data_IF_430535237531
#
_entry.id   IF_430535237531
#
_cell.length_a   1.000
_cell.length_b   1.000
_cell.length_c   1.000
_cell.angle_alpha   90.00
_cell.angle_beta   90.00
_cell.angle_gamma   90.00
#
_symmetry.space_group_name_H-M   'P 1'
#
loop_
_entity.id
_entity.type
_entity.pdbx_description
1 polymer ?
#
# COMPACT_ATOMS: atom_id res chain seq x y z
N UNK A 1 -17.77 -2.49 -6.87
CA UNK A 1 -16.74 -2.54 -7.91
C UNK A 1 -15.46 -2.73 -7.78
N UNK A 2 -14.13 -2.95 -8.43
CA UNK A 2 -13.08 -2.82 -8.08
C UNK A 2 -12.54 -2.07 -7.17
N UNK A 3 -13.00 -0.75 -7.59
CA UNK A 3 -12.31 0.54 -6.65
C UNK A 3 -12.44 0.85 -5.16
N UNK A 4 -12.94 0.40 -4.54
CA UNK A 4 -12.94 0.27 -3.11
C UNK A 4 -11.58 -0.21 -3.04
N UNK A 5 -11.34 -1.53 -3.45
CA UNK A 5 -10.69 -2.54 -2.96
C UNK A 5 -9.37 -2.29 -3.38
N UNK A 6 -8.95 -1.69 -4.63
CA UNK A 6 -7.80 -1.28 -4.75
C UNK A 6 -7.28 0.17 -3.90
N UNK A 7 -8.35 0.67 -3.94
CA UNK A 7 -8.14 1.65 -2.61
C UNK A 7 -7.63 0.99 -1.38
N UNK A 8 -8.63 0.13 -0.65
CA UNK A 8 -8.14 -0.18 0.28
C UNK A 8 -6.62 -1.14 0.10
N UNK A 9 -6.28 -1.58 -0.72
CA UNK A 9 -4.82 -1.93 -1.09
C UNK A 9 -3.95 -1.11 -0.98
N UNK A 10 -3.86 0.22 -1.70
CA UNK A 10 -3.07 0.87 -1.92
C UNK A 10 -2.97 2.13 -0.85
N UNK A 11 -3.89 2.51 -0.19
CA UNK A 11 -4.23 3.47 1.36
C UNK A 11 -3.70 2.56 2.56
N UNK A 12 -2.91 2.13 3.10
CA UNK A 12 -2.70 1.58 4.18
C UNK A 12 -2.02 2.27 5.19
N UNK A 13 -1.92 2.06 6.04
CA UNK A 13 -1.34 2.93 7.39
C UNK A 13 0.07 2.90 7.09
N UNK A 14 0.67 1.95 6.56
CA UNK A 14 2.10 2.92 6.01
C UNK A 14 2.31 4.14 5.05
N UNK A 15 1.31 4.30 4.15
CA UNK A 15 1.24 4.91 3.05
C UNK A 15 0.93 6.35 3.81
N UNK A 16 -0.42 6.27 5.17
CA UNK A 16 -1.02 7.08 5.89
C UNK A 16 0.60 8.28 6.70
N UNK A 17 0.96 7.11 7.30
CA UNK A 17 2.11 7.09 8.41
C UNK A 17 3.21 8.19 7.43
N UNK A 18 3.86 7.28 6.46
CA UNK A 18 4.66 8.33 5.20
C UNK A 18 4.55 9.50 5.08
N UNK A 19 3.18 9.63 4.61
CA UNK A 19 2.31 10.87 4.25
C UNK A 19 2.26 12.49 5.29
N UNK A 20 2.20 11.65 5.85
CA UNK A 20 2.35 12.56 7.20
C UNK A 20 3.44 12.96 8.09
N UNK A 21 4.72 12.14 8.17
CA UNK A 21 5.65 12.71 8.12
C UNK A 21 6.16 13.64 7.14
N UNK A 22 5.77 13.25 6.16
CA UNK A 22 6.70 14.24 5.13
C UNK A 22 5.86 15.64 4.85
N UNK A 23 4.73 15.74 5.51
CA UNK A 23 4.01 16.94 5.58
C UNK A 23 4.73 17.77 6.47
N UNK A 24 4.44 16.89 7.96
CA UNK A 24 5.52 17.62 8.99
C UNK A 24 6.94 17.93 8.86
N UNK A 25 7.68 17.02 8.11
CA UNK A 25 9.12 17.79 7.71
C UNK A 25 9.24 18.99 6.68
N UNK A 26 8.82 18.26 5.69
CA UNK A 26 8.52 19.34 4.87
C UNK A 26 7.83 20.57 3.81
N UNK A 27 6.53 20.41 4.87
CA UNK A 27 5.05 21.19 4.47
C UNK A 27 4.58 20.75 3.16
N UNK A 28 4.09 21.53 2.72
CA UNK A 28 3.78 21.51 1.08
C UNK A 28 4.08 21.55 0.69
N UNK A 29 6.32 21.57 0.54
CA UNK A 29 6.60 21.78 -0.94
C UNK A 29 6.81 20.19 -1.31
N UNK A 30 6.34 18.94 -1.15
CA UNK A 30 6.17 17.50 -1.93
C UNK A 30 5.22 17.41 -2.54
N UNK A 31 4.35 18.35 -2.59
CA UNK A 31 2.85 18.48 -3.56
C UNK A 31 2.86 18.20 -4.83
N UNK A 32 3.91 18.35 -5.21
CA UNK A 32 4.17 18.33 -6.96
C UNK A 32 4.33 16.84 -7.29
N UNK A 33 5.12 16.87 -6.12
CA UNK A 33 5.39 15.17 -6.34
C UNK A 33 4.40 13.98 -6.57
N UNK A 34 3.51 14.29 -5.47
CA UNK A 34 1.99 13.61 -5.84
C UNK A 34 0.93 13.63 -6.86
N UNK A 35 1.56 14.77 -7.70
CA UNK A 35 1.00 15.21 -9.69
C UNK A 35 1.73 14.77 -10.25
N UNK A 36 3.19 14.44 -10.15
CA UNK A 36 3.77 13.26 -11.46
C UNK A 36 3.46 11.99 -10.67
N UNK A 37 3.74 11.50 -9.63
CA UNK A 37 3.40 9.99 -9.43
C UNK A 37 1.53 9.60 -9.95
N UNK A 38 1.20 10.36 -9.88
CA UNK A 38 -0.55 10.42 -10.37
C UNK A 38 -0.40 10.25 -11.76
N UNK A 39 0.32 11.25 -12.61
CA UNK A 39 0.13 11.01 -14.11
C UNK A 39 1.32 9.92 -14.41
N UNK A 40 2.00 9.75 -13.59
CA UNK A 40 3.18 8.39 -14.11
C UNK A 40 2.17 7.26 -13.77
N UNK A 41 1.57 6.89 -12.53
CA UNK A 41 0.54 5.69 -12.16
C UNK A 41 -0.81 5.31 -13.08
N UNK A 42 -1.53 6.71 -14.00
CA UNK A 42 -2.20 6.45 -14.77
C UNK A 42 -1.69 5.99 -16.13
N UNK A 43 -0.59 6.67 -16.54
CA UNK A 43 0.21 6.38 -17.80
C UNK A 43 0.50 4.99 -17.57
N UNK A 44 1.47 4.17 -16.94
CA UNK A 44 2.03 2.82 -16.31
C UNK A 44 0.92 1.94 -16.80
N UNK A 45 -0.14 2.09 -15.53
CA UNK A 45 -1.59 1.80 -15.70
C UNK A 45 -2.36 1.67 -17.33
N UNK A 46 -2.54 2.29 -17.61
CA UNK A 46 -2.85 2.24 -19.26
C UNK A 46 -2.58 1.82 -20.23
N UNK A 47 -1.18 1.93 -19.88
CA UNK A 47 -0.21 1.61 -20.76
C UNK A 47 -0.08 -0.56 -20.52
N UNK A 48 -0.50 -0.94 -19.56
CA UNK A 48 -0.84 -2.25 -18.46
C UNK A 48 -1.54 -2.84 -19.15
N UNK A 49 -2.60 -2.10 -19.14
CA UNK A 49 -4.32 -2.58 -19.43
C UNK A 49 -4.24 -2.68 -20.89
N UNK A 50 -4.02 -1.44 -22.00
CA UNK A 50 -3.54 -1.64 -23.09
C UNK A 50 -3.07 -3.04 -23.62
N UNK A 51 -2.26 -3.45 -23.22
CA UNK A 51 -1.50 -4.76 -23.68
C UNK A 51 -2.40 -5.84 -23.20
N UNK A 52 -2.50 -5.81 -22.15
CA UNK A 52 -3.47 -7.07 -21.31
C UNK A 52 -4.73 -7.12 -22.59
N UNK A 53 -5.36 -6.03 -22.60
CA UNK A 53 -6.50 -6.17 -23.42
C UNK A 53 -6.08 -6.54 -25.03
N UNK A 54 -5.31 -6.07 -25.35
CA UNK A 54 -4.98 -5.98 -27.36
C UNK A 54 -4.31 -7.31 -27.48
N UNK A 55 -3.17 -7.75 -26.50
CA UNK A 55 -2.86 -8.87 -26.73
C UNK A 55 -3.44 -10.76 -26.09
N UNK A 56 -4.51 -10.10 -25.15
CA UNK A 56 -5.43 -11.05 -24.44
C UNK A 56 -4.75 -12.08 -23.60
N UNK A 57 -3.68 -11.18 -22.82
CA UNK A 57 -2.54 -12.23 -22.23
C UNK A 57 -1.94 -10.84 -20.95
N UNK A 58 -1.87 -11.60 -19.85
CA UNK A 58 -1.04 -11.28 -19.21
C UNK A 58 0.22 -10.31 -19.46
N UNK A 59 0.77 -8.79 -18.43
CA UNK A 59 1.47 -8.04 -18.56
C UNK A 59 3.12 -9.23 -19.44
N UNK A 60 3.48 -10.49 -17.81
CA UNK A 60 4.42 -11.14 -17.71
C UNK A 60 4.50 -12.27 -19.00
N UNK A 61 3.29 -12.92 -19.57
CA UNK A 61 3.08 -13.17 -20.41
C UNK A 61 3.58 -13.16 -22.04
N UNK A 62 2.72 -11.26 -21.80
CA UNK A 62 3.52 -10.49 -23.10
C UNK A 62 5.12 -10.24 -23.11
N UNK A 63 5.77 -10.21 -22.01
CA UNK A 63 7.23 -10.05 -21.74
C UNK A 63 7.74 -11.09 -22.21
N UNK A 64 7.50 -11.96 -22.15
CA UNK A 64 7.91 -13.33 -21.86
C UNK A 64 7.94 -14.10 -23.59
N UNK A 65 6.78 -13.71 -24.12
CA UNK A 65 6.73 -13.93 -25.46
C UNK A 65 7.91 -13.06 -26.60
N UNK A 66 7.86 -11.61 -26.28
CA UNK A 66 8.38 -10.63 -26.77
C UNK A 66 9.60 -10.96 -26.72
N UNK A 67 10.60 -11.39 -25.66
CA UNK A 67 12.10 -11.63 -25.28
C UNK A 67 11.99 -12.57 -26.06
N UNK A 68 12.95 -12.59 -27.19
CA UNK A 68 13.68 -14.25 -27.64
C UNK A 68 14.50 -14.88 -27.30
N UNK A 69 15.29 -13.65 -26.95
CA UNK A 69 16.80 -13.79 -26.57
C UNK A 69 16.69 -14.56 -24.53
N UNK A 70 17.36 -16.17 -24.47
CA UNK A 70 16.66 -16.54 -23.40
C UNK A 70 17.05 -16.34 -22.10
N UNK A 71 18.71 -15.66 -22.22
CA UNK A 71 19.37 -14.86 -20.86
C UNK A 71 18.49 -13.44 -20.62
N UNK A 72 18.18 -12.28 -21.28
CA UNK A 72 17.06 -11.43 -21.45
C UNK A 72 16.32 -11.99 -20.62
N UNK A 73 15.48 -12.30 -21.56
CA UNK A 73 13.83 -13.40 -20.95
C UNK A 73 14.26 -13.28 -19.08
N UNK A 74 14.81 -14.97 -19.46
CA UNK A 74 15.31 -15.17 -17.79
C UNK A 74 15.74 -14.04 -16.78
N UNK A 75 16.47 -13.06 -17.24
CA UNK A 75 16.47 -11.80 -16.22
C UNK A 75 15.62 -11.09 -16.11
N UNK A 76 15.08 -10.57 -17.06
CA UNK A 76 14.11 -9.63 -17.10
C UNK A 76 12.34 -10.51 -16.25
N UNK A 77 12.71 -11.82 -16.55
CA UNK A 77 11.51 -12.54 -16.04
C UNK A 77 11.74 -12.74 -13.99
N UNK A 78 13.62 -12.81 -13.82
CA UNK A 78 13.74 -12.84 -12.56
C UNK A 78 13.57 -11.36 -11.87
N UNK A 79 13.61 -10.58 -12.51
CA UNK A 79 13.56 -9.06 -12.06
C UNK A 79 11.97 -8.57 -11.56
N UNK A 80 11.28 -9.17 -12.72
CA UNK A 80 9.60 -9.05 -11.97
C UNK A 80 9.14 -9.82 -10.74
N UNK A 81 9.89 -10.79 -10.84
CA UNK A 81 9.78 -11.83 -9.45
C UNK A 81 9.97 -11.09 -8.47
N UNK A 82 11.89 -10.88 -8.21
CA UNK A 82 12.12 -10.16 -7.40
C UNK A 82 11.46 -8.60 -6.89
N UNK A 83 11.08 -8.16 -8.04
CA UNK A 83 10.22 -6.87 -7.71
C UNK A 83 9.05 -6.64 -6.64
N UNK A 84 8.38 -8.10 -7.11
CA UNK A 84 6.88 -8.30 -6.91
C UNK A 84 7.46 -8.42 -5.42
N UNK A 85 8.18 -9.85 -4.99
CA UNK A 85 8.75 -10.30 -3.63
C UNK A 85 9.08 -9.75 -2.95
N UNK A 86 10.11 -8.53 -2.97
CA UNK A 86 10.12 -7.80 -1.88
C UNK A 86 9.55 -6.45 -1.80
N UNK A 87 8.90 -6.03 -3.19
CA UNK A 87 8.14 -4.96 -3.12
C UNK A 87 6.98 -4.99 -2.53
N UNK A 88 6.20 -6.01 -2.14
CA UNK A 88 5.05 -6.40 -1.61
C UNK A 88 5.45 -6.44 0.09
N UNK A 89 6.49 -7.53 -0.31
CA UNK A 89 6.93 -7.36 1.53
C UNK A 89 7.65 -6.22 2.24
N UNK A 90 8.11 -5.53 1.45
CA UNK A 90 8.51 -4.55 2.27
C UNK A 90 7.49 -3.47 2.17
N UNK A 91 6.61 -3.00 1.20
CA UNK A 91 5.06 -2.74 1.33
C UNK A 91 4.41 -3.28 2.90
N UNK A 92 4.24 -4.14 2.84
CA UNK A 92 3.22 -4.94 4.24
C UNK A 92 3.63 -4.63 5.04
N UNK A 93 5.63 -4.78 5.39
CA UNK A 93 5.66 -3.85 6.55
C UNK A 93 5.70 -2.90 6.99
N UNK A 94 5.82 -1.92 6.22
CA UNK A 94 5.14 -0.89 6.41
C UNK A 94 4.08 -0.65 6.92
N UNK A 95 2.81 -1.19 6.56
CA UNK A 95 1.71 -0.97 6.87
C UNK A 95 1.39 -1.74 8.09
N UNK A 96 2.34 -2.78 8.32
CA UNK A 96 2.23 -3.08 9.60
C UNK A 96 2.91 -2.56 10.82
N UNK A 97 3.99 -1.87 9.86
CA UNK A 97 4.51 -0.93 11.52
C UNK A 97 4.24 0.52 11.45
N UNK A 98 3.01 0.97 10.48
CA UNK A 98 1.87 2.12 10.66
C UNK A 98 0.98 1.51 11.70
N UNK A 99 0.59 0.51 11.36
CA UNK A 99 -0.21 0.09 12.19
C UNK A 99 -0.17 0.11 13.35
N UNK A 100 1.32 -0.54 13.76
CA UNK A 100 1.45 -0.43 15.32
C UNK A 100 1.76 0.61 15.90
N UNK A 101 2.46 1.48 15.30
CA UNK A 101 2.60 3.54 15.76
C UNK A 101 0.81 3.43 16.13
N UNK A 102 0.42 3.80 15.45
CA UNK A 102 -1.04 3.97 15.71
C UNK A 102 -1.82 3.35 17.03
N UNK A 103 -1.88 2.40 17.26
CA UNK A 103 -1.97 1.73 18.47
C UNK A 103 -1.05 1.76 19.58
N UNK A 104 0.14 1.74 19.14
CA UNK A 104 0.92 2.15 20.45
C UNK A 104 0.83 3.82 21.18
N UNK A 105 0.34 4.27 20.41
CA UNK A 105 0.04 5.60 21.06
C UNK A 105 -1.01 6.14 21.52
N UNK A 106 -2.09 4.50 21.87
CA UNK A 106 -3.63 4.75 22.53
C UNK A 106 -3.28 3.79 23.32
N UNK A 107 -2.22 2.79 23.39
CA UNK A 107 -2.64 1.51 24.35
C UNK A 107 -1.19 1.48 24.95
N UNK A 108 -0.51 2.34 24.55
CA UNK A 108 0.95 2.01 25.08
C UNK A 108 1.94 0.82 24.43
N UNK A 109 3.20 1.05 24.62
CA UNK A 109 3.98 0.02 23.97
C UNK A 109 4.17 -1.06 24.67
N UNK A 110 4.20 -2.68 24.05
CA UNK A 110 3.65 -3.89 24.56
C UNK A 110 4.71 -4.54 24.10
N UNK A 111 6.01 -5.13 24.29
CA UNK A 111 7.11 -5.56 23.99
C UNK A 111 6.62 -6.99 24.35
N UNK A 112 7.60 -7.71 24.37
CA UNK A 112 8.71 -9.32 24.52
C UNK A 112 9.81 -9.07 24.31
N UNK A 113 10.74 -8.93 24.86
CA UNK A 113 12.17 -9.30 24.97
C UNK A 113 12.61 -10.50 25.31
N UNK A 114 13.16 -11.24 24.63
CA UNK A 114 13.94 -12.57 24.48
C UNK A 114 14.95 -12.55 24.23
N UNK A 115 16.19 -11.33 25.07
CA UNK A 115 17.20 -11.20 24.57
C UNK A 115 18.06 -10.30 23.07
N UNK A 116 18.05 -11.33 22.40
CA UNK A 116 18.41 -10.81 21.22
C UNK A 116 17.33 -10.48 19.92
N UNK A 117 16.13 -10.90 20.46
CA UNK A 117 15.33 -10.94 19.86
C UNK A 117 13.40 -10.13 20.38
N UNK A 118 13.63 -9.06 19.99
CA UNK A 118 12.17 -8.30 20.53
C UNK A 118 10.99 -8.54 19.71
N UNK A 119 10.07 -9.04 20.18
CA UNK A 119 9.19 -9.08 19.20
C UNK A 119 8.33 -8.41 19.81
N UNK A 120 7.19 -7.09 19.12
CA UNK A 120 6.05 -6.83 19.50
C UNK A 120 4.93 -7.45 19.03
N UNK A 121 3.78 -6.98 20.34
CA UNK A 121 2.97 -7.76 20.83
C UNK A 121 1.61 -7.75 19.66
N UNK A 122 1.42 -6.50 19.03
CA UNK A 122 0.73 -5.80 18.05
C UNK A 122 0.55 -6.33 16.49
N UNK A 123 2.06 -6.82 16.21
CA UNK A 123 2.61 -6.94 15.26
C UNK A 123 2.43 -8.54 14.83
N UNK A 124 2.42 -9.52 15.97
CA UNK A 124 1.71 -10.84 15.96
C UNK A 124 0.05 -10.59 15.84
N UNK A 125 -0.30 -9.99 16.65
CA UNK A 125 -2.14 -10.14 16.18
C UNK A 125 -2.22 -9.55 15.39
N UNK A 126 -2.16 -8.43 14.57
CA UNK A 126 -1.99 -8.16 13.41
C UNK A 126 -1.75 -9.06 12.47
N UNK A 127 -0.93 -9.73 12.46
CA UNK A 127 -0.44 -11.02 11.49
C UNK A 127 -1.70 -11.80 11.27
N UNK A 128 -1.71 -12.17 12.89
CA UNK A 128 -2.77 -13.50 13.18
C UNK A 128 -4.31 -13.03 12.29
N UNK A 129 -4.63 -12.04 12.36
CA UNK A 129 -6.00 -11.62 12.14
C UNK A 129 -5.54 -11.06 10.53
N UNK A 130 -4.65 -10.50 10.24
CA UNK A 130 -4.92 -10.85 8.71
C UNK A 130 -4.36 -12.24 7.95
N UNK A 131 -3.58 -12.48 8.60
CA UNK A 131 -3.54 -14.34 8.14
C UNK A 131 -4.58 -15.30 8.03
N UNK A 132 -5.45 -15.12 9.06
CA UNK A 132 -7.01 -15.44 9.60
C UNK A 132 -8.08 -15.31 8.24
N UNK A 133 -7.83 -13.83 7.72
CA UNK A 133 -8.72 -13.09 7.33
C UNK A 133 -8.97 -14.09 5.87
N UNK A 134 -7.62 -13.85 5.14
CA UNK A 134 -7.05 -14.48 4.01
C UNK A 134 -7.15 -15.90 3.77
N UNK A 135 -6.96 -16.90 5.33
CA UNK A 135 -7.17 -18.37 4.95
C UNK A 135 -8.91 -18.04 4.57
N UNK A 136 -9.94 -16.98 4.98
CA UNK A 136 -11.45 -17.67 4.64
C UNK A 136 -11.84 -18.28 3.69
N UNK A 137 -10.38 -17.68 2.12
CA UNK A 137 -10.78 -17.53 0.52
C UNK A 137 -11.93 -17.06 0.85
N UNK A 138 -12.99 -16.11 1.17
CA UNK A 138 -13.87 -15.67 1.04
C UNK A 138 -14.07 -14.30 0.24
N UNK A 139 -13.73 -14.01 -0.90
CA UNK A 139 -13.38 -12.22 -1.17
C UNK A 139 -14.35 -11.51 -0.58
N UNK A 140 -15.91 -12.24 -1.02
CA UNK A 140 -16.90 -10.77 -0.33
C UNK A 140 -16.58 -10.74 1.13
N UNK A 141 -16.04 -11.31 2.03
CA UNK A 141 -15.82 -10.92 3.43
C UNK A 141 -14.93 -10.38 3.40
N UNK A 142 -13.88 -10.77 2.93
CA UNK A 142 -12.59 -9.77 2.64
C UNK A 142 -12.89 -8.28 2.24
N UNK A 143 -13.80 -8.31 0.84
CA UNK A 143 -14.32 -6.85 0.45
C UNK A 143 -14.44 -5.60 1.12
N UNK A 144 -15.80 -6.64 2.08
CA UNK A 144 -16.60 -6.34 2.90
C UNK A 144 -15.96 -5.45 3.62
N UNK A 145 -15.18 -6.26 4.48
CA UNK A 145 -14.53 -5.78 5.43
C UNK A 145 -13.22 -4.24 5.32
N UNK A 146 -12.57 -4.48 3.97
CA UNK A 146 -12.06 -3.44 3.42
C UNK A 146 -12.78 -2.49 3.02
N UNK A 147 -13.84 -2.36 2.40
CA UNK A 147 -14.87 -1.18 2.38
C UNK A 147 -15.25 -0.52 3.41
N UNK A 148 -15.31 -1.45 4.89
CA UNK A 148 -15.65 -0.47 5.56
C UNK A 148 -14.21 0.36 6.45
N UNK A 149 -13.02 -0.44 6.80
CA UNK A 149 -11.96 0.53 6.70
C UNK A 149 -11.81 1.73 5.95
N UNK A 150 -12.23 1.19 4.34
CA UNK A 150 -11.90 2.34 3.37
C UNK A 150 -12.85 3.73 4.04
N UNK A 151 -13.93 3.14 4.48
CA UNK A 151 -15.00 4.75 5.06
C UNK A 151 -14.98 4.83 6.03
N UNK A 152 -14.35 4.45 6.81
CA UNK A 152 -14.01 5.03 8.58
C UNK A 152 -12.92 5.91 8.61
N UNK A 153 -11.64 5.52 7.74
CA UNK A 153 -10.26 6.13 7.32
C UNK A 153 -11.06 7.74 6.50
N UNK A 154 -12.01 7.29 5.46
CA UNK A 154 -12.25 8.56 4.74
C UNK A 154 -12.71 9.84 6.04
N UNK A 155 -13.66 9.29 6.63
CA UNK A 155 -14.39 9.86 7.74
C UNK A 155 -13.42 10.42 8.31
N UNK A 156 -13.03 9.55 9.07
CA UNK A 156 -11.27 10.17 9.95
C UNK A 156 -10.19 11.53 9.35
N UNK A 157 -10.16 11.12 7.69
CA UNK A 157 -9.55 12.31 7.19
C UNK A 157 -10.16 13.71 6.64
N UNK A 158 -11.55 13.52 6.25
CA UNK A 158 -12.50 14.56 6.45
C UNK A 158 -12.58 15.55 7.77
N UNK A 159 -12.91 14.53 8.91
CA UNK A 159 -12.87 15.40 10.21
C UNK A 159 -11.68 15.83 10.44
N UNK A 160 -10.78 15.21 10.29
CA UNK A 160 -8.61 16.37 10.77
C UNK A 160 -8.52 17.22 9.46
N UNK A 161 -9.80 17.89 8.27
CA UNK A 161 -9.26 18.72 7.75
C UNK A 161 -10.83 19.83 8.02
N UNK A 162 -11.55 19.15 9.03
CA UNK A 162 -12.99 20.18 9.33
C UNK A 162 -12.38 20.77 10.30
N UNK A 163 -11.47 19.55 11.64
CA UNK A 163 -11.08 20.59 12.77
C UNK A 163 -9.65 21.09 12.55
N UNK A 164 -8.85 21.14 11.04
CA UNK A 164 -7.56 21.96 11.35
C UNK A 164 -7.93 22.97 10.04
N UNK A 165 -8.64 23.05 9.54
CA UNK A 165 -9.29 24.82 9.06
C UNK A 165 -7.92 25.21 8.45
N UNK A 166 -7.46 24.13 7.33
CA UNK A 166 -6.21 24.70 6.76
C UNK A 166 -6.27 25.76 5.94
N UNK A 167 -5.24 26.64 6.23
CA UNK A 167 -5.66 28.09 5.24
C UNK A 167 -5.24 27.86 3.71
N UNK A 168 -5.99 28.29 2.73
CA UNK A 168 -5.36 28.50 1.59
C UNK A 168 -4.10 28.24 1.20
N UNK A 169 -3.66 29.64 1.60
CA UNK A 169 -1.97 30.60 1.99
C UNK A 169 -1.10 29.37 2.33
N UNK A 170 -1.45 28.47 3.47
CA UNK A 170 -0.36 27.07 3.41
C UNK A 170 -0.27 26.54 2.88
N UNK A 171 -0.85 25.96 1.60
CA UNK A 171 -1.16 25.53 0.36
C UNK A 171 -0.01 25.70 -0.51
N UNK A 172 -0.05 27.36 -0.84
CA UNK A 172 0.70 27.96 -2.24
C UNK A 172 2.04 28.12 -1.44
#
# INVERSE_FOLDING_TARGET
GPGPLIAAAFIGPGTVTLCSLAGAKFGMSLLWTIIISILAAIILQSMAIKVSILAKKNLTQAIKEELKHPIVKNLVLGLILVAILFGNTAYEAGNISGTILGIETLLGKFKFDFGYISFNFYSLVIGIIAASLLLTGKYKIIQGFLIGLVIIMSISFLATVLFTKPSIRDII
#
